data_IF_122969660030
#
_entry.id   IF_122969660030
#
_cell.length_a   1.000
_cell.length_b   1.000
_cell.length_c   1.000
_cell.angle_alpha   90.00
_cell.angle_beta   90.00
_cell.angle_gamma   90.00
#
_symmetry.space_group_name_H-M   'P 1'
#
loop_
_entity.id
_entity.type
_entity.pdbx_description
1 polymer ?
#
# COMPACT_ATOMS: atom_id res chain seq x y z
N UNK A 1 -47.19 -21.68 26.26
CA UNK A 1 -47.12 -20.61 25.86
C UNK A 1 -47.14 -20.28 24.53
N UNK A 2 -47.85 -19.97 23.57
CA UNK A 2 -47.91 -19.65 22.32
C UNK A 2 -47.33 -19.01 21.74
N UNK A 3 -46.02 -19.62 21.01
CA UNK A 3 -44.73 -19.04 20.70
C UNK A 3 -44.90 -18.54 19.24
N UNK A 4 -44.99 -17.25 18.95
CA UNK A 4 -45.84 -16.43 18.08
C UNK A 4 -44.45 -15.19 18.08
N UNK A 5 -43.70 -15.51 16.87
CA UNK A 5 -42.57 -14.95 16.69
C UNK A 5 -42.65 -13.72 16.46
N UNK A 6 -42.21 -12.36 17.58
CA UNK A 6 -42.22 -10.58 17.75
C UNK A 6 -41.62 -10.52 16.12
N UNK A 7 -42.43 -9.36 15.64
CA UNK A 7 -41.98 -8.69 14.14
C UNK A 7 -40.50 -8.56 13.92
N UNK A 8 -39.74 -7.91 14.81
CA UNK A 8 -37.89 -8.30 15.39
C UNK A 8 -37.54 -9.71 14.69
N UNK A 9 -38.21 -11.12 15.31
CA UNK A 9 -37.29 -12.03 15.43
C UNK A 9 -37.88 -12.50 13.34
N UNK A 10 -39.10 -12.09 13.08
CA UNK A 10 -39.40 -12.43 11.69
C UNK A 10 -38.29 -11.74 10.97
N UNK A 11 -38.07 -10.59 11.13
CA UNK A 11 -36.69 -9.67 10.40
C UNK A 11 -35.50 -10.73 10.31
N UNK A 12 -35.15 -11.30 11.49
CA UNK A 12 -33.79 -12.49 11.65
C UNK A 12 -34.05 -13.64 10.75
N UNK A 13 -33.15 -13.99 9.89
CA UNK A 13 -32.98 -14.71 9.32
C UNK A 13 -32.04 -15.78 9.31
N UNK A 14 -30.77 -15.33 10.32
CA UNK A 14 -29.77 -16.04 10.52
C UNK A 14 -29.52 -16.06 12.22
N UNK A 15 -29.84 -17.49 12.93
CA UNK A 15 -29.72 -17.24 14.25
C UNK A 15 -28.44 -17.05 14.74
N UNK A 16 -28.17 -16.05 15.30
CA UNK A 16 -27.24 -15.14 16.06
C UNK A 16 -26.49 -16.27 16.75
N UNK A 17 -25.54 -16.85 16.67
CA UNK A 17 -24.72 -18.10 17.46
C UNK A 17 -23.35 -17.06 18.27
N UNK A 18 -23.58 -17.60 19.81
CA UNK A 18 -22.29 -16.99 21.04
C UNK A 18 -20.65 -17.53 20.48
N UNK A 19 -20.88 -18.73 19.60
CA UNK A 19 -19.28 -19.06 19.45
C UNK A 19 -19.03 -18.74 17.47
N UNK A 20 -18.52 -18.27 16.92
CA UNK A 20 -18.75 -18.51 15.83
C UNK A 20 -17.77 -19.52 15.07
N UNK A 21 -18.32 -20.27 13.79
CA UNK A 21 -17.66 -21.63 13.35
C UNK A 21 -16.52 -21.15 12.51
N UNK A 22 -15.56 -20.10 12.38
CA UNK A 22 -14.75 -19.18 11.95
C UNK A 22 -14.37 -18.48 12.48
N UNK A 23 -12.91 -18.31 12.87
CA UNK A 23 -11.67 -17.16 13.73
C UNK A 23 -12.05 -16.01 12.98
N UNK A 24 -11.78 -14.86 13.46
CA UNK A 24 -12.05 -13.62 12.83
C UNK A 24 -10.67 -13.66 12.05
N UNK A 25 -9.90 -14.18 11.66
CA UNK A 25 -8.42 -14.14 11.03
C UNK A 25 -9.01 -14.94 9.61
N UNK A 26 -9.52 -16.27 9.60
CA UNK A 26 -9.89 -17.16 8.91
C UNK A 26 -10.98 -16.14 8.00
N UNK A 27 -11.93 -16.13 8.63
CA UNK A 27 -12.91 -15.15 8.04
C UNK A 27 -12.34 -13.94 7.16
N UNK A 28 -11.84 -13.08 7.81
CA UNK A 28 -11.31 -12.15 7.04
C UNK A 28 -10.63 -12.32 5.29
N UNK A 29 -9.96 -13.78 5.76
CA UNK A 29 -8.88 -14.26 4.79
C UNK A 29 -9.90 -14.64 3.69
N UNK A 30 -11.05 -15.21 4.02
CA UNK A 30 -11.92 -16.39 3.06
C UNK A 30 -13.27 -15.29 2.14
N UNK A 31 -13.70 -14.35 3.16
CA UNK A 31 -15.13 -13.61 3.01
C UNK A 31 -14.91 -13.52 1.38
N UNK A 32 -13.91 -12.83 0.88
CA UNK A 32 -13.83 -12.62 -0.50
C UNK A 32 -14.26 -13.04 -1.79
N UNK A 33 -13.94 -14.33 -1.34
CA UNK A 33 -14.07 -15.34 -2.15
C UNK A 33 -15.13 -16.08 -2.14
N UNK A 34 -16.23 -15.94 -1.30
CA UNK A 34 -17.41 -16.70 -1.35
C UNK A 34 -18.08 -16.13 -2.29
N UNK A 35 -18.43 -17.23 -3.35
CA UNK A 35 -19.51 -17.26 -4.12
C UNK A 35 -20.64 -18.68 -4.63
N UNK A 36 -21.68 -18.04 -5.51
CA UNK A 36 -22.69 -19.26 -5.26
C UNK A 36 -21.85 -20.04 -6.23
N UNK A 37 -22.55 -21.62 -6.48
CA UNK A 37 -21.88 -22.34 -7.49
C UNK A 37 -22.11 -21.98 -8.73
N UNK A 38 -21.05 -21.85 -9.87
CA UNK A 38 -21.33 -21.87 -11.33
C UNK A 38 -22.05 -23.24 -11.87
N UNK A 39 -22.46 -22.56 -12.89
CA UNK A 39 -22.76 -23.48 -14.16
C UNK A 39 -21.66 -24.93 -14.32
N UNK A 40 -20.50 -24.13 -14.28
CA UNK A 40 -19.17 -24.90 -14.79
C UNK A 40 -18.65 -25.88 -13.53
N UNK A 41 -19.10 -25.80 -12.07
CA UNK A 41 -18.85 -26.73 -11.11
C UNK A 41 -19.68 -28.24 -11.23
N UNK A 42 -20.23 -28.60 -12.46
CA UNK A 42 -20.80 -29.64 -12.12
C UNK A 42 -21.72 -30.08 -11.67
N UNK A 43 -22.93 -28.90 -10.73
CA UNK A 43 -23.84 -29.51 -10.20
C UNK A 43 -25.22 -29.87 -11.15
N UNK A 44 -26.18 -30.61 -10.75
CA UNK A 44 -27.09 -31.01 -11.38
C UNK A 44 -28.37 -30.23 -11.36
N UNK A 45 -28.75 -29.70 -10.31
CA UNK A 45 -29.38 -28.56 -9.91
C UNK A 45 -28.98 -27.56 -8.75
N UNK A 46 -29.53 -25.89 -8.76
CA UNK A 46 -28.74 -25.08 -7.44
C UNK A 46 -30.81 -24.60 -7.10
N UNK A 47 -30.60 -25.00 -6.00
CA UNK A 47 -32.36 -24.88 -5.74
C UNK A 47 -32.34 -23.49 -4.69
N UNK A 48 -32.71 -22.34 -5.00
CA UNK A 48 -32.88 -21.06 -3.63
C UNK A 48 -34.16 -21.33 -2.93
N UNK A 49 -34.19 -22.30 -1.85
CA UNK A 49 -35.10 -22.40 -0.91
C UNK A 49 -35.77 -20.93 -0.03
N UNK A 50 -35.38 -19.71 0.02
CA UNK A 50 -36.01 -18.69 0.60
C UNK A 50 -35.76 -17.44 -0.63
N UNK A 51 -35.13 -17.22 -0.98
CA UNK A 51 -35.31 -15.97 -2.22
C UNK A 51 -35.02 -16.55 -3.87
N UNK A 52 -35.13 -15.55 -4.67
CA UNK A 52 -34.62 -15.70 -6.24
C UNK A 52 -33.43 -15.58 -6.04
N UNK A 53 -32.74 -16.53 -6.89
CA UNK A 53 -31.56 -16.45 -7.51
C UNK A 53 -30.66 -15.12 -7.59
N UNK A 54 -31.76 -14.27 -8.04
CA UNK A 54 -31.22 -12.81 -8.04
C UNK A 54 -30.87 -12.03 -6.56
N UNK A 55 -32.10 -12.02 -5.88
CA UNK A 55 -32.04 -11.53 -4.44
C UNK A 55 -30.84 -12.18 -3.62
N UNK A 56 -30.16 -13.46 -3.72
CA UNK A 56 -29.68 -14.24 -3.01
C UNK A 56 -28.02 -13.87 -3.08
N UNK A 57 -28.09 -13.85 -4.49
CA UNK A 57 -26.69 -13.07 -5.03
C UNK A 57 -26.83 -11.98 -4.63
N UNK A 58 -27.30 -10.67 -4.76
CA UNK A 58 -27.38 -9.34 -5.05
C UNK A 58 -27.22 -9.22 -2.78
N UNK A 59 -28.12 -10.34 -1.89
CA UNK A 59 -27.56 -10.24 -0.66
C UNK A 59 -26.03 -10.27 -0.17
N UNK A 60 -25.39 -11.63 -1.10
CA UNK A 60 -24.27 -12.14 -0.69
C UNK A 60 -22.89 -11.10 -0.93
N UNK A 61 -23.13 -10.24 -2.50
CA UNK A 61 -22.31 -8.96 -2.60
C UNK A 61 -23.03 -8.22 -1.56
N UNK A 62 -23.91 -7.61 -1.42
CA UNK A 62 -23.86 -6.74 -0.43
C UNK A 62 -23.32 -6.89 1.08
N UNK A 63 -23.47 -7.92 1.33
CA UNK A 63 -22.68 -8.81 2.80
C UNK A 63 -21.00 -8.46 2.58
N UNK A 64 -20.69 -9.53 1.57
CA UNK A 64 -19.84 -8.82 0.91
C UNK A 64 -18.56 -7.75 0.74
N UNK A 65 -19.38 -6.81 0.24
CA UNK A 65 -19.02 -5.21 0.49
C UNK A 65 -18.91 -4.54 1.83
N UNK A 66 -19.85 -4.97 2.81
CA UNK A 66 -19.99 -3.99 4.13
C UNK A 66 -19.40 -5.01 4.79
N UNK A 67 -18.55 -6.14 4.70
CA UNK A 67 -17.33 -6.97 5.24
C UNK A 67 -15.67 -6.75 4.96
N UNK A 68 -16.00 -5.91 3.97
CA UNK A 68 -14.92 -5.38 3.12
C UNK A 68 -14.61 -3.88 4.02
N UNK A 69 -15.66 -3.20 4.11
CA UNK A 69 -15.60 -1.89 4.72
C UNK A 69 -15.47 -1.74 6.30
N UNK A 70 -15.56 -2.81 7.19
CA UNK A 70 -15.61 -3.19 8.30
C UNK A 70 -14.66 -4.21 9.05
N UNK A 71 -14.32 -4.75 7.88
CA UNK A 71 -13.19 -6.17 8.25
C UNK A 71 -11.70 -5.24 8.43
N UNK A 72 -10.78 -5.25 8.97
CA UNK A 72 -9.04 -5.56 9.01
C UNK A 72 -8.93 -6.35 8.11
N UNK A 73 -8.58 -5.46 7.04
CA UNK A 73 -7.73 -6.97 6.13
C UNK A 73 -5.60 -6.63 6.49
N UNK A 74 -5.63 -7.83 6.57
CA UNK A 74 -4.23 -8.08 7.40
C UNK A 74 -3.15 -8.45 6.02
N UNK A 75 -3.55 -8.87 4.96
CA UNK A 75 -2.38 -8.82 3.92
C UNK A 75 -2.61 -8.25 2.50
N UNK A 76 -2.49 -6.78 3.07
CA UNK A 76 -2.32 -5.51 1.98
C UNK A 76 -1.24 -5.24 1.88
N UNK A 77 -0.83 -6.20 0.27
CA UNK A 77 0.67 -5.87 -0.18
C UNK A 77 0.72 -4.36 -0.92
N UNK A 78 1.70 -3.83 -0.65
CA UNK A 78 1.90 -2.71 -1.28
C UNK A 78 1.91 -2.96 -2.75
N UNK A 79 1.46 -2.14 -3.91
CA UNK A 79 1.41 -2.51 -5.00
C UNK A 79 2.38 -2.44 -5.78
N UNK A 80 3.14 -2.50 -7.02
CA UNK A 80 4.05 -2.16 -7.68
C UNK A 80 4.37 -0.64 -7.64
N UNK A 81 3.58 -0.20 -8.25
CA UNK A 81 3.73 1.42 -7.95
C UNK A 81 4.48 1.71 -6.74
N UNK A 82 3.98 1.26 -6.01
CA UNK A 82 3.84 1.83 -4.36
C UNK A 82 5.70 1.48 -4.37
N UNK A 83 6.13 0.37 -4.05
CA UNK A 83 7.22 -0.25 -4.45
C UNK A 83 8.25 0.65 -5.15
N UNK A 84 7.69 0.46 -6.51
CA UNK A 84 9.02 1.63 -7.32
C UNK A 84 9.18 2.70 -6.65
N UNK A 85 7.92 3.61 -6.26
CA UNK A 85 8.30 4.98 -6.00
C UNK A 85 9.34 4.90 -4.25
N UNK A 86 9.03 3.88 -3.65
CA UNK A 86 9.76 3.24 -2.24
C UNK A 86 11.16 3.59 -2.70
N UNK A 87 11.13 3.02 -3.41
CA UNK A 87 13.08 2.07 -4.14
C UNK A 87 13.71 3.99 -4.86
N UNK A 88 12.86 4.10 -5.13
CA UNK A 88 13.32 5.58 -5.83
C UNK A 88 13.44 6.62 -4.47
N UNK A 89 13.00 6.44 -3.71
CA UNK A 89 12.89 7.30 -2.59
C UNK A 89 14.24 7.30 -1.51
N UNK A 90 14.09 5.89 -1.30
CA UNK A 90 15.69 5.26 -0.59
C UNK A 90 16.86 5.68 -0.91
N UNK A 91 16.96 5.57 -2.67
CA UNK A 91 18.26 5.69 -3.45
C UNK A 91 18.44 7.48 -3.93
N UNK A 92 17.16 8.06 -3.64
CA UNK A 92 17.56 9.73 -3.21
C UNK A 92 17.79 10.11 -1.57
N UNK A 93 17.45 9.29 -0.93
CA UNK A 93 18.00 9.61 0.64
C UNK A 93 19.10 8.92 0.90
N UNK A 94 19.39 8.23 0.26
CA UNK A 94 20.88 7.51 0.23
C UNK A 94 21.96 8.52 -0.25
N UNK A 95 21.57 8.87 -1.71
CA UNK A 95 22.69 10.00 -1.86
C UNK A 95 22.17 11.48 -1.27
N UNK A 96 21.60 11.70 -0.72
CA UNK A 96 21.76 13.05 0.23
C UNK A 96 22.62 12.59 1.67
N UNK A 97 22.41 11.62 2.22
CA UNK A 97 22.71 10.94 3.51
C UNK A 97 24.66 11.05 2.80
N UNK A 98 25.06 10.58 2.25
CA UNK A 98 26.88 10.63 1.53
C UNK A 98 26.79 11.38 1.58
N UNK A 99 26.20 12.85 0.49
CA UNK A 99 26.53 13.98 0.55
C UNK A 99 27.22 14.67 1.19
N UNK A 100 25.90 14.34 2.70
CA UNK A 100 25.51 15.20 3.79
C UNK A 100 26.91 14.56 4.49
N UNK A 101 27.69 13.57 4.22
CA UNK A 101 28.55 13.35 5.55
C UNK A 101 29.83 13.20 4.48
N UNK A 102 29.91 13.13 3.20
CA UNK A 102 31.23 14.03 2.48
C UNK A 102 31.31 15.70 2.91
N UNK A 103 30.39 16.53 2.91
CA UNK A 103 30.42 17.89 3.51
C UNK A 103 30.69 18.02 4.83
N UNK A 104 30.82 16.72 5.67
CA UNK A 104 30.83 16.73 7.18
C UNK A 104 32.42 16.53 7.28
N UNK A 105 32.44 15.72 6.65
CA UNK A 105 34.42 15.24 6.60
C UNK A 105 35.13 15.93 6.03
N UNK A 106 36.18 16.89 7.10
CA UNK A 106 36.84 17.66 7.33
C UNK A 106 38.35 17.72 6.19
N UNK A 107 38.47 16.59 5.61
CA UNK A 107 39.38 15.93 4.63
C UNK A 107 38.61 16.42 3.61
N UNK A 108 37.47 16.42 2.77
CA UNK A 108 37.05 17.01 1.77
C UNK A 108 36.60 18.31 1.62
N UNK A 109 36.14 18.81 2.77
CA UNK A 109 36.03 20.04 3.04
C UNK A 109 37.62 21.17 2.40
N UNK A 110 38.66 20.39 3.41
CA UNK A 110 39.86 20.84 3.47
C UNK A 110 40.68 20.54 2.04
N UNK A 111 40.24 19.67 1.23
CA UNK A 111 40.51 19.59 -0.19
C UNK A 111 39.74 20.58 -1.08
N UNK A 112 38.55 20.37 -0.96
CA UNK A 112 37.11 21.60 -1.75
C UNK A 112 38.25 22.59 -1.40
N UNK A 113 39.02 23.40 -0.15
CA UNK A 113 39.08 24.60 0.21
C UNK A 113 40.24 25.03 -0.90
N UNK A 114 41.25 23.69 -0.44
CA UNK A 114 42.54 24.15 -1.22
C UNK A 114 42.58 23.96 -2.46
N UNK A 115 41.75 23.56 -3.53
CA UNK A 115 41.51 23.49 -4.42
C UNK A 115 40.64 24.76 -5.23
N UNK A 116 40.13 25.52 -4.39
CA UNK A 116 40.13 26.96 -4.56
C UNK A 116 40.75 27.96 -4.38
N UNK A 117 41.99 27.93 -3.48
CA UNK A 117 42.94 29.02 -3.52
C UNK A 117 43.87 28.58 -4.32
N UNK A 118 43.96 27.15 -4.53
CA UNK A 118 44.69 27.13 -5.95
C UNK A 118 44.39 27.64 -7.30
N UNK A 119 43.22 27.85 -7.74
CA UNK A 119 42.80 28.24 -8.79
C UNK A 119 42.27 29.76 -9.31
N UNK A 120 42.44 30.70 -7.82
CA UNK A 120 42.58 32.33 -7.67
C UNK A 120 43.94 32.28 -7.78
N UNK A 121 44.98 31.41 -7.43
CA UNK A 121 46.20 31.78 -7.85
C UNK A 121 46.63 31.97 -8.92
N UNK A 122 46.34 31.02 -9.82
CA UNK A 122 46.59 30.74 -11.38
C UNK A 122 45.58 31.96 -12.55
N UNK A 123 44.72 32.49 -11.92
CA UNK A 123 43.78 33.36 -12.63
C UNK A 123 44.09 34.98 -12.22
N UNK A 124 45.08 34.98 -11.05
CA UNK A 124 45.40 36.13 -10.87
C UNK A 124 47.08 36.13 -11.19
N UNK A 125 47.63 35.41 -11.55
CA UNK A 125 48.63 35.23 -12.43
C UNK A 125 48.63 35.54 -13.86
N UNK A 126 47.90 35.06 -14.64
CA UNK A 126 47.62 35.53 -15.80
C UNK A 126 47.27 36.66 -16.43
N UNK A 127 46.50 37.60 -15.45
CA UNK A 127 46.18 38.91 -15.82
C UNK A 127 47.30 39.72 -15.71
N UNK A 128 48.63 39.63 -14.76
CA UNK A 128 49.39 40.50 -14.86
C UNK A 128 50.33 40.12 -15.83
N UNK A 129 50.73 39.10 -16.69
CA UNK A 129 51.59 38.67 -17.27
C UNK A 129 50.86 38.95 -18.91
N UNK A 130 50.04 39.63 -19.23
CA UNK A 130 49.46 40.27 -20.35
C UNK A 130 49.50 41.80 -20.55
N UNK A 131 50.07 42.42 -19.92
CA UNK A 131 50.25 44.22 -19.79
C UNK A 131 51.11 44.45 -19.88
N UNK A 132 52.53 43.68 -20.35
CA UNK A 132 54.26 44.04 -20.45
C UNK A 132 54.59 43.53 -21.97
N UNK A 133 53.72 43.39 -22.88
CA UNK A 133 54.56 42.78 -24.07
C UNK A 133 54.05 43.79 -25.86
N UNK A 134 52.94 45.27 -25.30
CA UNK A 134 53.00 46.45 -25.90
C UNK A 134 53.36 47.51 -25.76
N UNK A 135 54.45 47.83 -25.48
CA UNK A 135 55.64 49.22 -25.89
C UNK A 135 56.29 49.05 -26.64
#
# INVERSE_FOLDING_TARGET
>A
PKVELTLDERSDWFRKQQISDLSALVMSASFANFSFPGQDEGFDRVNFAWHSSEESKEYLRKWTLERKLTTRIEELQPSEWFREKWQAWQKDLQLWHTRHMEAKDPAKRAALAAAKEGGKSDAEAKEKTGDDENQ
#
